data_IF_827350518699
#
_entry.id   IF_827350518699
#
_cell.length_a   1.000
_cell.length_b   1.000
_cell.length_c   1.000
_cell.angle_alpha   90.00
_cell.angle_beta   90.00
_cell.angle_gamma   90.00
#
_symmetry.space_group_name_H-M   'P 1'
#
loop_
_entity.id
_entity.type
_entity.pdbx_description
1 polymer ?
#
# COMPACT_ATOMS: atom_id res chain seq x y z
N UNK A 1 35.57 -27.83 -46.60
CA UNK A 1 34.41 -26.92 -47.77
C UNK A 1 33.08 -27.14 -47.03
N UNK A 2 32.36 -26.23 -46.67
CA UNK A 2 31.05 -26.35 -45.60
C UNK A 2 30.39 -25.57 -46.41
N UNK A 3 29.55 -25.34 -47.24
CA UNK A 3 28.30 -24.20 -47.44
C UNK A 3 27.94 -23.72 -46.83
N UNK A 4 27.57 -22.22 -46.66
CA UNK A 4 26.61 -21.16 -46.05
C UNK A 4 25.34 -21.03 -46.31
N UNK A 5 24.43 -21.09 -45.28
CA UNK A 5 22.77 -21.12 -46.35
C UNK A 5 22.53 -19.61 -46.85
N UNK A 6 22.19 -19.36 -47.29
CA UNK A 6 21.32 -17.97 -48.25
C UNK A 6 20.88 -17.10 -47.66
N UNK A 7 20.88 -15.80 -47.32
CA UNK A 7 20.30 -14.87 -46.57
C UNK A 7 19.30 -14.51 -48.01
N UNK A 8 18.06 -14.67 -47.84
CA UNK A 8 17.01 -13.67 -48.33
C UNK A 8 17.11 -11.96 -48.10
N UNK A 9 16.99 -11.63 -49.55
CA UNK A 9 17.14 -10.34 -49.89
C UNK A 9 15.81 -9.56 -49.07
N UNK A 10 15.91 -8.74 -48.05
CA UNK A 10 14.70 -8.41 -47.56
C UNK A 10 13.88 -6.96 -48.36
N UNK A 11 12.64 -6.88 -49.01
CA UNK A 11 12.53 -5.94 -49.84
C UNK A 11 11.89 -4.88 -48.62
N UNK A 12 11.98 -3.33 -48.92
CA UNK A 12 11.63 -2.31 -47.90
C UNK A 12 10.09 -2.79 -47.50
N UNK A 13 9.60 -2.40 -46.66
CA UNK A 13 8.18 -2.10 -46.41
C UNK A 13 8.08 -0.92 -45.85
N UNK A 14 7.96 -0.15 -47.01
CA UNK A 14 7.75 1.19 -46.72
C UNK A 14 6.34 2.07 -47.27
N UNK A 15 5.39 0.62 -47.77
CA UNK A 15 4.29 1.21 -48.51
C UNK A 15 2.85 1.02 -47.46
N UNK A 16 3.22 0.35 -46.67
CA UNK A 16 1.83 -0.20 -45.62
C UNK A 16 1.38 1.23 -44.84
N UNK A 17 2.60 1.60 -44.26
CA UNK A 17 2.59 2.97 -43.34
C UNK A 17 1.47 4.19 -43.87
N UNK A 18 1.69 4.37 -45.12
CA UNK A 18 0.71 5.46 -45.56
C UNK A 18 -0.82 5.15 -45.78
N UNK A 19 -1.18 3.57 -45.86
CA UNK A 19 -2.38 3.68 -46.30
C UNK A 19 -3.02 3.19 -44.36
N UNK A 20 -2.65 3.17 -43.57
CA UNK A 20 -3.17 3.22 -42.07
C UNK A 20 -3.65 5.17 -41.61
N UNK A 21 -2.58 5.59 -41.57
CA UNK A 21 -2.57 7.13 -41.69
C UNK A 21 -4.07 8.17 -42.25
N UNK A 22 -4.51 7.53 -43.23
CA UNK A 22 -5.25 8.08 -44.30
C UNK A 22 -6.64 7.85 -43.39
N UNK A 23 -6.94 6.40 -43.60
CA UNK A 23 -7.69 5.57 -42.90
C UNK A 23 -8.22 5.85 -41.15
N UNK A 24 -7.04 6.30 -40.18
CA UNK A 24 -7.52 6.89 -39.01
C UNK A 24 -7.81 8.28 -38.99
N UNK A 25 -7.69 9.18 -40.11
CA UNK A 25 -8.05 10.39 -40.44
C UNK A 25 -9.52 10.58 -40.88
N UNK A 26 -9.78 9.44 -41.57
CA UNK A 26 -11.29 9.66 -42.34
C UNK A 26 -12.09 9.38 -41.08
N UNK A 27 -11.73 8.50 -39.62
CA UNK A 27 -12.55 8.49 -38.81
C UNK A 27 -12.91 9.45 -37.68
N UNK A 28 -11.71 10.49 -37.63
CA UNK A 28 -12.23 11.53 -36.86
C UNK A 28 -12.93 12.53 -37.39
N UNK A 29 -13.05 12.97 -38.22
CA UNK A 29 -14.25 13.45 -39.29
C UNK A 29 -15.35 12.96 -39.22
N UNK A 30 -15.80 11.89 -39.04
CA UNK A 30 -17.06 10.89 -39.02
C UNK A 30 -17.64 10.71 -37.50
N UNK A 31 -16.84 10.93 -36.61
CA UNK A 31 -17.41 11.36 -35.24
C UNK A 31 -17.81 12.51 -34.85
N UNK A 32 -17.32 14.01 -35.62
CA UNK A 32 -17.94 14.87 -35.69
C UNK A 32 -19.93 14.65 -36.01
N UNK A 33 -20.06 13.48 -36.30
CA UNK A 33 -21.29 13.28 -36.30
C UNK A 33 -22.58 13.49 -34.87
N UNK A 34 -22.84 14.75 -35.14
CA UNK A 34 -24.16 15.48 -34.26
C UNK A 34 -24.26 15.00 -32.78
N UNK A 35 -23.29 14.98 -31.99
CA UNK A 35 -24.04 14.99 -30.46
C UNK A 35 -25.10 15.78 -30.18
N UNK A 36 -26.03 15.36 -30.42
CA UNK A 36 -27.56 16.03 -30.28
C UNK A 36 -27.62 17.04 -28.88
N UNK A 37 -27.47 18.26 -29.52
CA UNK A 37 -27.46 19.22 -28.65
C UNK A 37 -28.39 18.62 -27.16
N UNK A 38 -28.06 18.83 -26.34
CA UNK A 38 -28.76 18.46 -24.93
C UNK A 38 -29.57 19.07 -24.83
N UNK A 39 -31.10 18.37 -24.47
CA UNK A 39 -32.45 19.12 -24.99
C UNK A 39 -32.39 20.60 -24.19
N UNK A 40 -33.06 21.63 -24.12
CA UNK A 40 -32.87 22.95 -23.43
C UNK A 40 -32.82 23.32 -21.97
N UNK A 41 -33.62 21.72 -21.50
CA UNK A 41 -34.25 21.32 -19.98
C UNK A 41 -33.14 21.04 -19.49
N UNK A 42 -32.15 19.97 -20.21
CA UNK A 42 -31.12 19.39 -19.29
C UNK A 42 -29.88 20.01 -19.30
N UNK A 43 -29.39 21.57 -20.26
CA UNK A 43 -28.82 22.63 -19.81
C UNK A 43 -29.40 23.60 -18.68
N UNK A 44 -30.76 23.90 -18.40
CA UNK A 44 -30.90 24.50 -17.39
C UNK A 44 -31.15 23.72 -15.98
N UNK A 45 -30.60 22.43 -15.78
CA UNK A 45 -30.72 21.60 -15.15
C UNK A 45 -28.80 21.25 -14.18
N UNK A 46 -28.54 21.54 -15.78
CA UNK A 46 -26.73 21.69 -15.17
C UNK A 46 -26.67 22.64 -15.04
N UNK A 47 -26.75 24.15 -15.36
CA UNK A 47 -27.32 25.43 -15.02
C UNK A 47 -27.04 25.82 -13.72
N UNK A 48 -28.11 25.22 -13.15
CA UNK A 48 -28.81 24.99 -11.77
C UNK A 48 -27.95 23.96 -10.94
N UNK A 49 -27.11 23.48 -10.93
CA UNK A 49 -26.67 22.61 -10.65
C UNK A 49 -25.15 22.88 -10.18
N UNK A 50 -25.09 24.00 -11.39
CA UNK A 50 -23.45 24.74 -10.80
C UNK A 50 -23.65 26.14 -10.58
N UNK A 51 -24.87 26.77 -10.10
CA UNK A 51 -24.81 27.89 -9.81
C UNK A 51 -26.06 27.45 -8.02
N UNK A 52 -26.03 26.20 -7.66
CA UNK A 52 -26.06 25.78 -6.32
C UNK A 52 -24.36 25.58 -6.26
N UNK A 53 -23.69 26.52 -5.08
CA UNK A 53 -22.58 25.42 -4.39
C UNK A 53 -22.89 24.60 -3.92
N UNK A 54 -21.99 23.29 -4.24
CA UNK A 54 -22.14 21.99 -3.75
C UNK A 54 -22.83 21.95 -2.23
N UNK A 55 -23.52 21.39 -1.89
CA UNK A 55 -24.01 21.74 -0.70
C UNK A 55 -23.09 21.10 0.19
N UNK A 56 -22.25 22.44 1.01
CA UNK A 56 -21.42 22.27 1.69
C UNK A 56 -21.28 20.78 2.80
N UNK A 57 -20.39 19.73 2.09
CA UNK A 57 -20.18 18.18 2.42
C UNK A 57 -20.13 18.63 4.20
N UNK A 58 -20.95 18.87 5.43
CA UNK A 58 -20.66 18.65 7.11
C UNK A 58 -19.84 17.94 6.95
N UNK A 59 -18.55 18.74 7.11
CA UNK A 59 -17.56 18.63 7.94
C UNK A 59 -17.52 16.60 8.28
N UNK A 60 -17.20 15.62 7.78
CA UNK A 60 -17.39 14.43 8.34
C UNK A 60 -17.70 14.65 9.91
N UNK A 61 -18.31 14.11 10.76
CA UNK A 61 -18.32 14.52 12.43
C UNK A 61 -17.05 13.15 12.96
N UNK A 62 -16.68 12.84 12.17
CA UNK A 62 -15.99 11.55 13.00
C UNK A 62 -14.65 12.38 12.64
N UNK A 63 -14.09 13.75 12.60
CA UNK A 63 -12.65 14.34 12.98
C UNK A 63 -12.05 14.46 14.01
N UNK A 64 -11.33 13.68 14.42
CA UNK A 64 -10.90 13.86 16.38
C UNK A 64 -9.56 14.89 16.32
N UNK A 65 -10.12 15.65 16.70
CA UNK A 65 -8.57 16.79 16.89
C UNK A 65 -7.85 16.24 17.84
N UNK A 66 -6.47 16.34 17.36
CA UNK A 66 -5.33 15.85 18.28
C UNK A 66 -5.83 16.80 19.20
N UNK A 67 -5.58 16.21 20.76
CA UNK A 67 -5.02 17.30 22.06
C UNK A 67 -4.16 17.90 21.86
N UNK A 68 -4.42 19.54 22.17
CA UNK A 68 -2.92 19.99 22.06
C UNK A 68 -1.97 19.59 23.80
N UNK A 69 -0.40 19.66 22.44
CA UNK A 69 0.24 19.89 23.08
C UNK A 69 0.91 18.17 23.60
N UNK A 70 0.34 17.19 22.48
CA UNK A 70 0.25 15.87 22.87
C UNK A 70 0.62 15.20 21.71
N UNK A 71 0.87 15.80 20.45
CA UNK A 71 1.26 15.32 19.10
C UNK A 71 2.05 13.90 18.69
N UNK A 72 2.95 13.60 19.26
CA UNK A 72 3.63 12.70 18.87
C UNK A 72 3.28 11.20 19.47
N UNK A 73 2.70 10.94 20.92
CA UNK A 73 2.17 9.79 21.20
C UNK A 73 0.43 9.31 21.46
N UNK A 74 -0.36 10.76 20.85
CA UNK A 74 -0.98 10.36 20.53
C UNK A 74 -1.38 10.04 19.11
N UNK A 75 -0.28 10.21 18.73
CA UNK A 75 -0.31 10.16 16.96
C UNK A 75 -0.33 8.78 16.99
N UNK A 76 0.38 8.18 17.42
CA UNK A 76 1.22 6.94 17.23
C UNK A 76 0.20 5.77 17.76
N UNK A 77 -0.57 6.01 18.86
CA UNK A 77 -1.05 4.74 20.07
C UNK A 77 -2.66 5.56 20.08
N UNK A 78 -2.73 6.24 19.65
CA UNK A 78 -4.15 6.20 19.89
C UNK A 78 -5.24 5.60 18.90
N UNK A 79 -6.08 4.34 19.38
CA UNK A 79 -6.76 3.76 18.35
C UNK A 79 -6.35 3.05 17.87
N UNK A 80 -4.93 3.29 17.79
CA UNK A 80 -4.11 2.16 16.09
C UNK A 80 -3.99 0.70 16.41
N UNK A 81 -3.72 0.17 17.34
CA UNK A 81 -3.89 -1.56 17.81
C UNK A 81 -5.61 -1.59 18.39
N UNK A 82 -6.20 -0.89 18.26
CA UNK A 82 -7.44 -1.04 18.49
C UNK A 82 -8.35 -1.58 17.50
N UNK A 83 -7.87 -0.79 16.24
CA UNK A 83 -8.80 -0.38 15.22
C UNK A 83 -9.33 -1.76 14.69
N UNK A 84 -8.63 -3.14 14.77
CA UNK A 84 -8.97 -4.30 14.11
C UNK A 84 -10.44 -4.72 14.56
N UNK A 85 -10.46 -4.57 16.01
CA UNK A 85 -11.78 -5.16 16.49
C UNK A 85 -12.90 -3.74 16.46
N UNK A 86 -12.61 -2.84 15.90
CA UNK A 86 -13.70 -1.91 15.47
C UNK A 86 -14.99 -2.58 14.80
N UNK A 87 -16.46 -2.27 15.17
CA UNK A 87 -17.49 -2.85 14.48
C UNK A 87 -17.41 -3.02 12.44
N UNK A 88 -16.94 -1.95 12.35
CA UNK A 88 -16.73 -1.52 10.81
C UNK A 88 -15.72 -2.59 10.18
N UNK A 89 -14.39 -2.73 11.22
CA UNK A 89 -13.14 -3.19 11.08
C UNK A 89 -13.42 -4.80 10.86
N UNK A 90 -14.05 -5.30 12.16
CA UNK A 90 -14.05 -6.58 12.40
C UNK A 90 -14.55 -8.00 11.46
N UNK A 91 -15.54 -7.55 10.80
CA UNK A 91 -15.68 -8.44 9.39
C UNK A 91 -14.82 -8.47 8.49
N UNK A 92 -13.89 -7.53 8.23
CA UNK A 92 -12.98 -7.34 6.92
C UNK A 92 -11.94 -8.37 7.56
N UNK A 93 -11.51 -8.20 9.28
CA UNK A 93 -10.06 -9.28 9.57
C UNK A 93 -10.59 -10.41 9.76
N UNK A 94 -11.98 -10.67 9.93
CA UNK A 94 -12.64 -12.16 9.92
C UNK A 94 -12.18 -12.46 8.71
N UNK A 95 -12.56 -12.25 7.48
CA UNK A 95 -12.65 -12.49 6.34
C UNK A 95 -11.36 -12.92 6.32
N UNK A 96 -10.47 -12.20 6.03
CA UNK A 96 -9.14 -12.15 5.78
C UNK A 96 -8.09 -12.69 6.39
N UNK A 97 -8.79 -13.21 7.81
CA UNK A 97 -7.76 -13.78 8.60
C UNK A 97 -8.29 -15.45 7.98
N UNK A 98 -9.48 -16.06 7.69
CA UNK A 98 -9.95 -16.91 6.86
C UNK A 98 -9.13 -17.09 5.59
N UNK A 99 -9.09 -16.22 4.75
CA UNK A 99 -8.58 -16.17 3.40
C UNK A 99 -7.16 -16.60 3.59
N UNK A 100 -6.33 -15.98 4.14
CA UNK A 100 -4.82 -16.05 4.59
C UNK A 100 -4.42 -18.10 5.41
N UNK A 101 -5.32 -18.12 6.69
CA UNK A 101 -5.30 -19.27 6.99
C UNK A 101 -5.69 -20.59 5.71
N UNK A 102 -6.62 -20.20 5.27
CA UNK A 102 -6.94 -21.45 4.21
C UNK A 102 -5.77 -21.85 2.87
N UNK A 103 -5.19 -20.37 2.67
CA UNK A 103 -4.22 -20.31 1.79
C UNK A 103 -2.26 -20.75 2.65
N UNK A 104 -2.43 -20.59 3.62
CA UNK A 104 -1.25 -21.13 4.69
C UNK A 104 -1.26 -22.63 4.99
N UNK A 105 -2.81 -22.79 5.36
CA UNK A 105 -2.89 -24.31 5.34
C UNK A 105 -2.97 -25.15 4.13
N UNK A 106 -3.30 -25.06 2.72
CA UNK A 106 -2.80 -25.72 1.77
C UNK A 106 -1.71 -25.53 1.15
N UNK A 107 -0.73 -24.50 1.64
CA UNK A 107 0.98 -24.05 1.54
C UNK A 107 1.12 -25.41 2.21
N UNK A 108 0.97 -25.59 3.54
CA UNK A 108 1.64 -26.71 4.54
C UNK A 108 1.05 -27.94 3.86
N UNK A 109 -0.12 -28.72 3.33
CA UNK A 109 -0.60 -29.71 2.44
C UNK A 109 0.25 -29.53 1.50
N UNK A 110 0.58 -28.67 0.55
CA UNK A 110 1.35 -28.88 -0.68
C UNK A 110 2.69 -29.35 -0.44
N UNK A 111 3.49 -28.82 1.12
CA UNK A 111 4.70 -29.48 1.13
C UNK A 111 4.92 -30.76 1.21
N UNK A 112 3.98 -31.13 1.97
CA UNK A 112 3.68 -32.48 2.65
C UNK A 112 2.93 -33.54 1.72
N UNK A 113 2.44 -33.31 0.58
CA UNK A 113 1.76 -33.69 -0.21
C UNK A 113 2.39 -34.20 -1.35
N UNK A 114 3.75 -33.09 -2.05
CA UNK A 114 4.69 -33.08 -2.88
C UNK A 114 5.27 -34.86 -3.16
N UNK A 115 5.84 -35.00 -1.71
CA UNK A 115 6.34 -36.55 -1.54
C UNK A 115 5.71 -37.06 -1.81
N UNK A 116 4.20 -37.24 -1.47
CA UNK A 116 3.46 -38.31 -1.79
C UNK A 116 2.76 -38.47 -3.18
N UNK A 117 2.28 -37.20 -4.04
CA UNK A 117 1.14 -37.58 -4.78
C UNK A 117 1.74 -35.99 -5.76
N UNK A 118 1.81 -36.11 -6.99
CA UNK A 118 2.43 -35.17 -7.57
C UNK A 118 1.36 -34.29 -8.12
N UNK A 119 0.59 -35.05 -9.16
CA UNK A 119 -0.68 -34.22 -9.74
C UNK A 119 -1.51 -33.98 -8.66
N UNK A 120 -2.00 -34.34 -7.38
CA UNK A 120 -2.97 -33.83 -6.76
C UNK A 120 -2.01 -32.19 -5.68
N UNK A 121 -0.27 -32.61 -5.62
CA UNK A 121 0.00 -31.22 -5.23
C UNK A 121 -0.93 -29.95 -6.20
N UNK A 122 -0.26 -30.40 -7.34
CA UNK A 122 -0.37 -29.06 -8.33
C UNK A 122 -1.51 -28.67 -8.42
N UNK A 123 -2.37 -29.33 -8.50
CA UNK A 123 -4.08 -28.93 -8.31
C UNK A 123 -4.39 -28.11 -6.83
N UNK A 124 -3.42 -28.86 -6.00
CA UNK A 124 -3.80 -28.05 -4.47
C UNK A 124 -3.41 -26.39 -4.76
N UNK A 125 -1.96 -26.83 -5.27
CA UNK A 125 -1.39 -25.28 -5.25
C UNK A 125 -1.91 -24.00 -6.57
N UNK A 126 -2.23 -24.83 -7.36
CA UNK A 126 -3.95 -23.55 -8.55
C UNK A 126 -4.33 -23.41 -7.30
N UNK A 127 -5.74 -23.60 -6.46
CA UNK A 127 -6.35 -23.84 -5.71
C UNK A 127 -5.69 -22.78 -4.61
N UNK A 128 -4.96 -22.76 -3.52
CA UNK A 128 -3.51 -22.41 -2.73
C UNK A 128 -3.83 -20.94 -3.58
N UNK A 129 -3.14 -20.35 -4.89
CA UNK A 129 -2.67 -19.35 -5.48
C UNK A 129 -3.63 -18.75 -5.48
N UNK A 130 -4.93 -19.32 -6.45
CA UNK A 130 -6.37 -18.39 -6.02
C UNK A 130 -6.81 -18.11 -5.07
N UNK A 131 -6.73 -18.81 -3.81
CA UNK A 131 -7.42 -18.12 -2.55
C UNK A 131 -6.50 -17.17 -2.52
N UNK A 132 -5.18 -17.32 -2.23
CA UNK A 132 -3.96 -16.31 -2.05
C UNK A 132 -3.69 -15.05 -2.83
N UNK A 133 -4.02 -14.90 -3.97
CA UNK A 133 -4.23 -13.95 -4.56
C UNK A 133 -5.93 -13.15 -4.26
N UNK A 134 -6.50 -13.97 -4.24
CA UNK A 134 -7.95 -13.21 -3.51
C UNK A 134 -7.67 -12.81 -2.44
N UNK A 135 -7.19 -13.23 -1.31
CA UNK A 135 -6.95 -12.82 -0.11
C UNK A 135 -5.97 -11.71 -0.02
N UNK A 136 -5.07 -11.51 -0.98
CA UNK A 136 -3.87 -10.67 -0.98
C UNK A 136 -4.07 -9.44 -1.76
N UNK A 137 -5.46 -9.64 -2.42
CA UNK A 137 -5.48 -8.77 -3.40
C UNK A 137 -6.64 -7.67 -1.98
N UNK A 138 -7.02 -8.29 -1.49
CA UNK A 138 -8.08 -7.93 -0.68
C UNK A 138 -7.68 -7.60 0.65
N UNK A 139 -6.44 -8.17 1.02
CA UNK A 139 -5.31 -7.16 2.04
C UNK A 139 -4.69 -5.85 1.79
N UNK A 140 -4.38 -6.01 0.33
CA UNK A 140 -3.78 -4.41 -0.10
C UNK A 140 -4.84 -3.33 0.04
N UNK A 141 -6.08 -3.75 -0.89
CA UNK A 141 -7.19 -2.71 -0.79
C UNK A 141 -7.48 -2.29 0.43
N UNK A 142 -7.70 -3.37 1.93
CA UNK A 142 -7.60 -2.92 3.24
C UNK A 142 -6.47 -1.76 3.73
N UNK A 143 -5.21 -2.33 3.36
CA UNK A 143 -4.43 -1.90 3.61
C UNK A 143 -4.24 0.17 3.34
N UNK A 144 -4.25 -0.16 1.53
CA UNK A 144 -4.39 1.37 1.22
C UNK A 144 -5.57 2.18 1.88
N UNK A 145 -6.55 1.16 1.90
CA UNK A 145 -7.96 2.62 2.63
C UNK A 145 -7.44 2.82 4.07
N UNK A 146 -7.22 2.15 4.50
CA UNK A 146 -6.57 2.49 5.88
C UNK A 146 -5.61 3.24 5.96
N UNK A 147 -4.32 3.61 5.51
CA UNK A 147 -3.76 4.00 5.11
C UNK A 147 -3.99 5.57 4.65
N UNK A 148 -4.64 5.83 3.67
CA UNK A 148 -5.38 7.01 2.94
C UNK A 148 -6.31 7.79 4.47
N UNK A 149 -7.14 6.48 4.75
CA UNK A 149 -8.42 7.45 5.64
C UNK A 149 -7.54 7.73 7.27
N UNK A 150 -6.59 6.80 7.53
CA UNK A 150 -5.76 7.28 8.81
C UNK A 150 -4.71 8.70 8.34
N UNK A 151 -4.46 8.77 7.46
CA UNK A 151 -3.77 10.06 6.55
C UNK A 151 -4.48 11.12 6.91
N UNK A 152 -5.64 11.02 6.58
CA UNK A 152 -6.98 12.31 6.83
C UNK A 152 -7.18 12.11 8.16
N UNK A 153 -6.84 11.54 8.93
CA UNK A 153 -6.96 11.41 9.99
C UNK A 153 -8.72 11.36 10.94
N UNK A 154 -8.92 10.22 9.88
CA UNK A 154 -10.59 9.91 10.03
C UNK A 154 -10.14 8.46 10.80
N UNK A 155 -11.07 8.77 11.85
CA UNK A 155 -10.73 7.75 12.91
C UNK A 155 -11.27 6.33 12.75
N UNK A 156 -12.79 6.53 11.72
CA UNK A 156 -13.39 5.52 11.24
C UNK A 156 -13.52 5.87 9.83
N UNK A 157 -13.22 4.41 8.81
CA UNK A 157 -13.13 4.51 7.72
C UNK A 157 -14.33 4.22 7.38
N UNK A 158 -15.36 5.04 6.71
CA UNK A 158 -16.54 5.93 6.08
C UNK A 158 -16.89 4.62 4.86
N UNK A 159 -15.73 4.69 4.04
CA UNK A 159 -15.61 3.80 3.09
C UNK A 159 -14.27 3.12 3.19
N UNK A 160 -14.98 1.48 2.57
CA UNK A 160 -14.30 0.13 2.68
C UNK A 160 -13.97 -0.03 1.33
N UNK A 161 -12.77 -1.28 0.84
CA UNK A 161 -12.58 -1.13 -0.30
C UNK A 161 -13.57 -2.17 -1.08
N UNK A 162 -13.88 -1.40 -2.65
CA UNK A 162 -14.98 -1.80 -3.26
C UNK A 162 -15.16 -3.20 -3.47
N UNK A 163 -16.33 -3.64 -3.49
CA UNK A 163 -16.65 -4.84 -4.20
C UNK A 163 -15.60 -5.72 -4.92
N UNK A 164 -15.60 -4.69 -5.98
CA UNK A 164 -14.88 -5.03 -7.29
C UNK A 164 -13.42 -5.77 -7.00
N UNK A 165 -13.32 -6.55 -7.54
CA UNK A 165 -12.06 -7.57 -7.23
C UNK A 165 -10.85 -7.30 -8.29
N UNK A 166 -11.64 -6.90 -9.37
CA UNK A 166 -10.19 -6.23 -10.49
C UNK A 166 -9.60 -5.13 -9.82
N UNK A 167 -10.50 -4.33 -9.24
CA UNK A 167 -9.80 -2.89 -8.97
C UNK A 167 -8.92 -3.64 -7.79
N UNK A 168 -9.14 -3.77 -6.69
CA UNK A 168 -8.44 -4.59 -5.84
C UNK A 168 -7.31 -5.67 -6.22
N UNK A 169 -7.25 -5.85 -7.21
CA UNK A 169 -6.10 -6.93 -7.83
C UNK A 169 -5.10 -5.84 -8.46
N UNK A 170 -5.80 -4.83 -9.15
CA UNK A 170 -4.85 -3.74 -9.22
C UNK A 170 -4.09 -3.10 -8.28
N UNK A 171 -4.62 -2.57 -7.44
CA UNK A 171 -4.15 -2.39 -6.19
C UNK A 171 -2.79 -3.40 -5.61
N UNK A 172 -3.11 -4.48 -5.62
CA UNK A 172 -2.32 -5.27 -5.10
C UNK A 172 -0.85 -5.90 -6.12
N UNK A 173 -1.70 -5.43 -7.26
CA UNK A 173 -0.35 -5.57 -8.30
C UNK A 173 0.52 -4.09 -7.71
N UNK A 174 0.06 -3.24 -7.83
CA UNK A 174 0.81 -2.11 -7.08
C UNK A 174 1.28 -2.37 -5.89
N UNK A 175 0.64 -2.89 -5.17
CA UNK A 175 1.36 -2.80 -3.69
C UNK A 175 2.63 -3.94 -3.55
N UNK A 176 2.06 -4.98 -4.33
CA UNK A 176 3.06 -6.19 -5.08
C UNK A 176 4.19 -5.68 -5.62
N UNK A 177 4.37 -4.79 -6.44
CA UNK A 177 5.70 -3.94 -7.30
C UNK A 177 6.09 -3.18 -6.43
N UNK A 178 5.48 -2.56 -5.40
CA UNK A 178 6.57 -1.82 -4.43
C UNK A 178 7.30 -2.61 -3.49
N UNK A 179 6.47 -2.96 -3.03
CA UNK A 179 7.48 -4.66 -2.05
C UNK A 179 8.59 -5.19 -2.90
N UNK A 180 8.44 -5.79 -3.74
CA UNK A 180 9.58 -6.16 -4.96
C UNK A 180 10.49 -4.75 -5.03
N UNK A 181 10.27 -3.72 -5.37
CA UNK A 181 11.33 -2.59 -5.33
C UNK A 181 11.84 -2.24 -4.29
N UNK A 182 11.34 -2.88 -2.77
CA UNK A 182 11.98 -2.84 -1.67
C UNK A 182 12.58 -3.86 -1.59
N UNK A 183 12.40 -4.85 -1.88
CA UNK A 183 13.16 -6.51 -1.91
C UNK A 183 14.29 -6.34 -2.48
N UNK A 184 14.45 -5.78 -3.80
CA UNK A 184 15.74 -5.57 -4.62
C UNK A 184 16.66 -5.47 -3.83
N UNK A 185 17.00 -3.56 -3.58
CA UNK A 185 17.37 -2.60 -2.59
C UNK A 185 18.34 -3.94 -1.54
N UNK A 186 17.30 -3.67 -0.72
CA UNK A 186 18.03 -4.78 0.67
C UNK A 186 18.25 -5.91 0.53
N UNK A 187 18.49 -6.88 -0.72
CA UNK A 187 18.87 -8.15 -1.14
C UNK A 187 19.87 -7.65 -1.68
N UNK A 188 20.49 -6.76 -2.29
CA UNK A 188 21.92 -6.29 -2.78
C UNK A 188 22.67 -5.73 -1.23
N UNK A 189 22.13 -5.33 -0.30
CA UNK A 189 22.73 -4.91 0.77
C UNK A 189 23.01 -6.38 1.55
N UNK A 190 21.94 -6.89 1.62
CA UNK A 190 22.03 -8.08 2.42
C UNK A 190 23.43 -9.47 2.10
N UNK A 191 23.62 -9.47 0.59
CA UNK A 191 24.49 -9.94 -0.49
C UNK A 191 26.16 -9.41 -0.19
N UNK A 192 25.91 -7.80 -0.64
CA UNK A 192 26.87 -6.91 -0.14
C UNK A 192 27.82 -7.57 1.26
N UNK A 193 26.71 -7.50 2.66
CA UNK A 193 27.39 -7.31 3.86
C UNK A 193 27.25 -9.17 4.48
N UNK A 194 26.62 -9.73 3.64
CA UNK A 194 27.01 -11.29 4.05
C UNK A 194 28.86 -11.74 3.18
N UNK A 195 29.11 -11.17 2.38
CA UNK A 195 30.68 -11.07 2.35
C UNK A 195 31.38 -10.83 3.10
N UNK A 196 31.45 -9.96 4.29
CA UNK A 196 32.47 -9.56 4.96
C UNK A 196 32.63 -10.32 6.50
N UNK A 197 33.54 -10.41 6.50
CA UNK A 197 33.83 -11.07 7.66
C UNK A 197 32.71 -10.85 9.27
N UNK A 198 32.03 -9.67 9.43
CA UNK A 198 31.22 -9.19 9.92
C UNK A 198 29.71 -9.70 10.00
N UNK A 199 29.05 -9.82 8.29
CA UNK A 199 28.24 -10.12 7.99
C UNK A 199 27.64 -11.94 7.63
N UNK A 200 29.34 -12.58 7.74
CA UNK A 200 29.14 -14.23 7.63
C UNK A 200 27.98 -15.02 7.83
N UNK A 201 26.73 -15.65 7.33
CA UNK A 201 25.85 -16.29 7.55
C UNK A 201 24.78 -15.17 8.39
N UNK A 202 24.25 -14.04 8.24
CA UNK A 202 23.70 -13.12 8.43
C UNK A 202 22.77 -12.29 7.28
N UNK A 203 22.61 -13.34 6.35
CA UNK A 203 22.05 -12.95 5.25
C UNK A 203 20.32 -12.48 5.15
N UNK A 204 19.56 -13.34 5.87
CA UNK A 204 18.16 -13.77 6.52
C UNK A 204 17.88 -11.98 7.14
N UNK A 205 18.35 -12.23 8.76
CA UNK A 205 18.06 -10.87 9.32
C UNK A 205 18.38 -9.50 8.39
N UNK A 206 19.73 -9.60 7.98
CA UNK A 206 19.80 -8.23 7.11
C UNK A 206 19.08 -8.49 6.03
N UNK A 207 18.95 -8.98 5.25
CA UNK A 207 17.55 -8.63 4.38
C UNK A 207 16.26 -8.19 4.96
N UNK A 208 16.03 -8.83 5.68
CA UNK A 208 14.56 -8.50 6.97
C UNK A 208 14.76 -7.12 7.38
N UNK A 209 15.84 -6.85 7.90
CA UNK A 209 16.03 -5.75 8.40
C UNK A 209 15.85 -4.18 7.15
N UNK A 210 16.50 -4.69 6.23
CA UNK A 210 16.59 -3.84 5.29
C UNK A 210 15.10 -3.33 4.64
N UNK A 211 14.29 -4.72 4.54
CA UNK A 211 12.67 -4.62 3.70
C UNK A 211 12.20 -3.95 4.70
N UNK A 212 12.62 -4.00 5.73
CA UNK A 212 11.48 -3.64 7.13
C UNK A 212 11.71 -2.22 6.71
N UNK A 213 12.92 -1.40 6.68
CA UNK A 213 13.03 0.17 6.91
C UNK A 213 13.00 0.46 5.56
N UNK A 214 13.00 0.05 3.99
CA UNK A 214 12.47 0.28 3.03
C UNK A 214 11.52 0.41 2.28
N UNK A 215 10.66 -0.67 2.91
CA UNK A 215 9.02 -0.84 2.32
C UNK A 215 8.25 0.47 2.63
N UNK A 216 7.88 0.84 4.27
CA UNK A 216 7.34 2.21 4.17
C UNK A 216 7.85 3.21 3.39
N UNK A 217 9.26 3.63 3.05
CA UNK A 217 9.56 4.80 2.70
C UNK A 217 8.96 5.14 1.09
N UNK A 218 8.95 3.34 0.60
CA UNK A 218 9.02 3.39 -0.63
C UNK A 218 7.56 3.26 -1.07
N UNK A 219 6.53 3.01 0.09
CA UNK A 219 5.27 2.82 -0.16
C UNK A 219 4.49 4.52 -0.36
N UNK A 220 4.92 4.97 1.09
CA UNK A 220 4.15 6.53 1.52
C UNK A 220 4.83 7.24 -0.03
N UNK A 221 6.09 6.98 -0.18
CA UNK A 221 6.29 8.07 -1.70
C UNK A 221 5.38 7.76 -2.86
N UNK A 222 5.51 6.22 -3.25
CA UNK A 222 4.39 6.19 -4.10
C UNK A 222 3.07 6.64 -3.95
N UNK A 223 2.54 6.52 -2.60
CA UNK A 223 1.66 7.26 -2.74
C UNK A 223 1.28 8.52 -2.43
N UNK A 224 2.08 9.48 -2.56
CA UNK A 224 2.63 10.95 -2.07
C UNK A 224 2.72 10.95 -3.87
N UNK A 225 3.57 10.63 -4.71
CA UNK A 225 3.70 11.06 -6.14
C UNK A 225 2.51 10.25 -6.86
N UNK A 226 1.28 9.90 -6.47
CA UNK A 226 0.91 8.92 -7.05
C UNK A 226 0.92 8.00 -7.89
N UNK A 227 2.49 7.48 -8.11
CA UNK A 227 3.14 7.01 -9.08
C UNK A 227 3.78 5.84 -8.75
N UNK A 228 3.89 4.63 -10.05
CA UNK A 228 4.97 3.81 -8.92
C UNK A 228 6.03 3.55 -9.20
N UNK A 229 6.53 5.13 -9.90
CA UNK A 229 8.19 5.81 -8.78
C UNK A 229 8.09 5.89 -7.02
N UNK A 230 9.36 5.26 -6.96
CA UNK A 230 9.21 5.09 -5.53
C UNK A 230 10.17 6.44 -4.69
N UNK A 231 9.99 7.61 -5.84
CA UNK A 231 10.98 8.78 -5.19
C UNK A 231 9.78 10.02 -5.06
N UNK A 232 9.70 10.03 -4.07
CA UNK A 232 9.09 11.66 -3.88
C UNK A 232 9.96 12.31 -2.98
N UNK A 233 10.10 13.52 -3.21
CA UNK A 233 11.20 14.37 -2.43
C UNK A 233 10.83 14.95 -1.13
N UNK A 234 9.44 14.99 -0.80
CA UNK A 234 8.72 15.66 0.60
C UNK A 234 9.04 14.53 1.62
N UNK A 235 8.82 12.88 1.02
CA UNK A 235 9.17 11.92 1.97
C UNK A 235 10.84 11.59 2.09
N UNK A 236 11.46 11.52 0.96
CA UNK A 236 12.91 11.90 1.61
C UNK A 236 13.17 12.84 2.36
N UNK A 237 13.25 13.91 2.45
CA UNK A 237 13.44 15.09 3.25
C UNK A 237 12.66 15.00 4.72
N UNK A 238 11.28 14.42 4.36
CA UNK A 238 10.71 13.92 5.71
C UNK A 238 11.57 12.81 6.89
N UNK A 239 12.13 12.21 6.20
CA UNK A 239 13.77 10.99 7.16
C UNK A 239 14.25 12.06 8.15
N UNK A 240 14.81 13.38 7.35
CA UNK A 240 15.75 14.49 7.82
C UNK A 240 14.49 15.63 8.91
N UNK A 241 13.69 15.72 8.14
CA UNK A 241 12.74 17.09 9.37
C UNK A 241 11.76 16.70 10.34
N UNK A 242 11.41 15.13 9.87
CA UNK A 242 10.35 14.62 11.00
C UNK A 242 10.72 13.25 11.41
N UNK A 243 12.36 13.00 11.79
CA UNK A 243 12.77 11.83 12.17
C UNK A 243 12.49 11.33 13.44
N UNK A 244 11.72 12.01 14.71
CA UNK A 244 11.06 11.02 15.90
C UNK A 244 9.90 10.81 15.29
N UNK A 245 9.17 10.99 14.58
CA UNK A 245 8.25 10.42 14.11
C UNK A 245 8.60 8.71 13.18
N UNK A 246 9.42 9.09 12.41
CA UNK A 246 10.32 7.69 11.26
C UNK A 246 11.00 6.63 12.96
N UNK A 247 11.25 7.09 14.23
CA UNK A 247 11.63 6.51 15.27
C UNK A 247 10.72 5.78 16.05
N UNK A 248 9.76 6.72 15.95
CA UNK A 248 8.54 5.64 16.60
C UNK A 248 7.56 5.19 16.34
N UNK A 249 7.85 5.52 14.57
CA UNK A 249 7.20 4.21 13.74
C UNK A 249 7.80 3.18 13.54
N UNK A 250 9.12 2.95 13.30
CA UNK A 250 9.70 1.98 13.49
C UNK A 250 10.06 1.21 14.86
N UNK A 251 10.17 1.58 15.90
CA UNK A 251 10.62 1.14 17.02
C UNK A 251 8.90 0.56 17.30
N UNK A 252 7.59 1.30 17.06
CA UNK A 252 6.16 0.19 16.98
C UNK A 252 6.34 -0.84 16.32
N UNK A 253 6.35 -0.23 15.01
CA UNK A 253 6.33 -1.40 14.13
C UNK A 253 6.97 -2.82 14.14
N UNK A 254 8.54 -2.68 14.89
CA UNK A 254 9.27 -3.47 15.36
C UNK A 254 8.71 -4.23 16.42
N UNK A 255 7.91 -3.66 17.57
CA UNK A 255 7.65 -4.14 18.41
C UNK A 255 6.35 -4.92 18.11
N UNK A 256 5.33 -4.71 17.33
CA UNK A 256 4.29 -5.86 16.32
C UNK A 256 5.33 -6.26 15.74
N UNK A 257 5.91 -6.51 14.75
CA UNK A 257 6.41 -7.64 14.23
C UNK A 257 6.92 -8.46 14.61
N UNK A 258 7.68 -8.30 16.18
CA UNK A 258 8.39 -9.15 17.20
C UNK A 258 6.87 -9.95 17.95
N UNK A 259 6.44 -9.32 18.39
CA UNK A 259 4.67 -10.11 19.00
C UNK A 259 4.05 -10.88 18.45
N UNK A 260 4.20 -10.42 17.00
CA UNK A 260 3.21 -11.50 15.56
C UNK A 260 4.45 -12.53 15.60
N UNK A 261 5.42 -12.60 15.20
CA UNK A 261 6.87 -13.68 15.69
C UNK A 261 6.99 -14.55 16.81
N UNK A 262 6.47 -13.77 18.08
CA UNK A 262 6.85 -14.58 18.63
C UNK A 262 5.26 -15.43 19.60
N UNK A 263 4.39 -15.02 18.93
CA UNK A 263 3.18 -15.70 18.98
C UNK A 263 2.69 -16.96 17.60
N UNK A 264 3.67 -16.24 16.98
CA UNK A 264 3.76 -17.50 15.65
C UNK A 264 4.71 -18.79 16.55
N UNK A 265 5.85 -18.20 16.81
CA UNK A 265 6.67 -19.74 18.03
C UNK A 265 6.17 -19.94 18.67
N UNK A 266 5.29 -19.24 19.83
CA UNK A 266 4.42 -20.01 20.58
C UNK A 266 3.41 -21.03 20.03
N UNK A 267 2.61 -20.48 18.90
CA UNK A 267 1.84 -21.28 18.19
C UNK A 267 2.44 -22.76 17.53
N UNK A 268 3.12 -22.19 16.48
CA UNK A 268 3.68 -23.98 16.31
C UNK A 268 4.61 -24.93 17.49
N UNK A 269 4.54 -24.41 18.81
CA UNK A 269 5.27 -24.69 19.68
C UNK A 269 4.22 -26.34 20.71
N UNK A 270 2.99 -24.88 20.74
CA UNK A 270 2.00 -25.80 21.20
C UNK A 270 0.48 -26.45 20.46
N UNK A 271 0.89 -25.95 19.21
CA UNK A 271 -0.33 -26.81 18.24
C UNK A 271 0.31 -26.97 16.85
N UNK A 272 0.99 -27.37 16.27
CA UNK A 272 1.35 -27.37 14.84
C UNK A 272 0.64 -27.61 13.91
N UNK A 273 -0.70 -28.00 13.82
CA UNK A 273 -1.65 -28.04 13.12
C UNK A 273 -2.12 -26.90 13.01
N UNK A 274 -2.33 -26.10 14.13
CA UNK A 274 -3.13 -25.21 14.35
C UNK A 274 -2.60 -23.69 14.06
N UNK A 275 -1.75 -23.71 14.26
CA UNK A 275 -0.40 -22.91 14.09
C UNK A 275 -0.67 -21.81 12.67
N UNK A 276 -0.89 -21.94 11.43
CA UNK A 276 -1.32 -21.26 10.14
C UNK A 276 -2.81 -20.33 10.70
N UNK A 277 -3.82 -21.31 11.28
CA UNK A 277 -4.78 -20.74 11.99
C UNK A 277 -4.46 -19.10 12.74
N UNK A 278 -3.66 -19.48 14.09
CA UNK A 278 -3.90 -18.52 14.79
C UNK A 278 -2.59 -17.41 14.13
N UNK A 279 -1.54 -17.43 13.54
CA UNK A 279 -1.00 -17.27 12.71
C UNK A 279 -1.46 -16.06 11.86
N UNK A 280 -2.30 -16.65 11.28
CA UNK A 280 -2.90 -15.80 9.79
C UNK A 280 -3.81 -14.64 10.56
N UNK A 281 -5.19 -14.97 11.33
CA UNK A 281 -5.39 -14.17 12.30
C UNK A 281 -4.60 -13.31 12.96
N UNK A 282 -3.79 -13.43 14.05
CA UNK A 282 -2.75 -12.28 14.37
C UNK A 282 -2.16 -11.64 13.48
N UNK A 283 -1.54 -11.81 12.47
CA UNK A 283 -1.14 -11.33 11.16
C UNK A 283 -2.46 -10.51 10.59
N UNK A 284 -3.24 -10.36 10.49
CA UNK A 284 -4.36 -9.71 9.84
C UNK A 284 -4.36 -8.52 10.49
N UNK A 285 -4.71 -8.89 12.28
CA UNK A 285 -4.39 -7.87 13.04
C UNK A 285 -3.70 -7.14 13.07
N UNK A 286 -2.05 -7.11 12.65
CA UNK A 286 -1.10 -6.83 12.83
C UNK A 286 -0.96 -5.63 11.14
N UNK A 287 -1.80 -6.13 10.70
CA UNK A 287 -1.37 -5.58 9.41
C UNK A 287 -2.29 -4.17 8.99
N UNK A 288 -3.37 -4.37 9.97
CA UNK A 288 -4.24 -2.90 10.21
C UNK A 288 -4.15 -2.42 11.14
N UNK A 289 -3.03 -2.68 11.83
CA UNK A 289 -2.19 -1.99 13.01
C UNK A 289 -0.91 -1.17 12.02
N UNK A 290 -0.54 -2.06 11.46
CA UNK A 290 0.61 -1.41 10.46
C UNK A 290 0.22 -0.23 9.55
N UNK A 291 -0.78 -0.99 9.09
CA UNK A 291 -1.57 0.25 7.97
C UNK A 291 -1.75 1.60 8.58
N UNK A 292 -2.29 1.36 9.76
CA UNK A 292 -2.95 2.42 10.46
C UNK A 292 -1.69 3.38 11.20
N UNK A 293 -0.19 2.37 11.55
CA UNK A 293 1.36 3.57 11.65
C UNK A 293 1.30 4.10 10.79
N UNK A 294 1.18 3.42 9.62
CA UNK A 294 1.96 4.54 8.24
C UNK A 294 0.77 5.42 8.00
N UNK A 295 -0.15 5.44 8.31
CA UNK A 295 -1.45 6.40 7.66
C UNK A 295 -1.17 7.65 9.03
N UNK A 296 -0.93 7.69 10.14
CA UNK A 296 -0.56 8.36 11.34
C UNK A 296 0.96 8.44 11.16
N UNK A 297 1.94 7.85 10.38
CA UNK A 297 3.05 8.63 10.06
C UNK A 297 3.15 9.88 9.09
N UNK A 298 1.56 9.68 7.91
CA UNK A 298 1.77 10.40 6.98
C UNK A 298 0.79 11.39 7.35
N UNK A 299 -0.02 11.64 8.09
CA UNK A 299 -0.50 12.29 8.99
C UNK A 299 0.45 13.22 9.13
N UNK A 300 1.34 13.07 10.31
CA UNK A 300 2.23 13.67 10.83
C UNK A 300 3.20 14.53 10.24
N UNK A 301 4.13 13.60 9.47
CA UNK A 301 4.83 14.80 8.37
C UNK A 301 4.53 15.64 7.59
N UNK A 302 2.89 15.46 7.13
CA UNK A 302 2.21 16.49 6.58
C UNK A 302 1.81 17.97 7.43
N UNK A 303 2.03 17.41 8.81
CA UNK A 303 1.67 18.51 10.07
C UNK A 303 2.47 18.63 10.56
N UNK A 304 3.82 18.39 10.61
CA UNK A 304 5.08 18.81 11.94
C UNK A 304 5.88 20.02 10.95
N UNK A 305 5.80 19.76 9.84
CA UNK A 305 6.24 21.07 9.02
C UNK A 305 5.61 22.23 9.16
N UNK A 306 4.16 22.22 9.44
CA UNK A 306 3.72 23.34 9.14
C UNK A 306 3.45 24.03 11.24
N UNK A 307 3.64 23.11 11.80
CA UNK A 307 3.48 23.84 13.11
C UNK A 307 4.60 24.36 13.60
N UNK A 308 6.16 24.19 13.23
CA UNK A 308 7.71 24.89 13.55
C UNK A 308 7.18 26.31 12.84
N UNK A 309 6.93 25.98 11.65
CA UNK A 309 6.65 27.45 11.02
C UNK A 309 5.97 28.36 11.66
N UNK A 310 4.58 28.04 12.08
CA UNK A 310 3.54 28.96 12.88
C UNK A 310 4.21 28.79 14.33
N UNK A 311 5.04 27.86 14.84
CA UNK A 311 5.64 28.44 16.56
C UNK A 311 6.47 29.39 16.18
N UNK A 312 7.49 29.53 15.35
CA UNK A 312 8.60 30.65 14.94
C UNK A 312 7.97 32.09 14.75
N UNK A 313 6.89 32.00 13.82
CA UNK A 313 5.99 33.33 13.15
C UNK A 313 5.37 33.84 14.82
N UNK A 314 5.17 33.07 15.60
CA UNK A 314 4.24 33.27 16.83
C UNK A 314 5.75 34.22 17.83
N UNK A 315 6.59 33.68 17.59
CA UNK A 315 7.72 33.77 18.93
C UNK A 315 8.17 35.25 17.54
N UNK A 316 8.44 35.34 16.42
CA UNK A 316 8.46 36.83 15.72
C UNK A 316 7.67 37.54 16.33
N UNK A 317 6.43 37.30 16.35
CA UNK A 317 5.00 38.51 16.77
C UNK A 317 5.66 38.78 18.03
N UNK A 318 5.26 37.92 19.07
CA UNK A 318 5.81 38.22 20.51
C UNK A 318 7.12 39.39 21.02
N UNK A 319 8.10 38.66 19.97
CA UNK A 319 9.57 39.49 20.11
C UNK A 319 9.40 41.26 19.73
N UNK A 320 8.66 41.59 18.77
CA UNK A 320 8.26 42.68 18.50
C UNK A 320 7.37 43.23 19.51
N UNK A 321 6.36 42.35 19.80
CA UNK A 321 5.58 43.10 20.91
C UNK A 321 6.70 43.57 22.27
N UNK A 322 7.54 42.91 22.42
CA UNK A 322 8.19 43.34 23.89
C UNK A 322 8.96 44.50 23.51
N UNK A 323 9.57 44.66 23.01
CA UNK A 323 10.44 46.18 22.50
C UNK A 323 9.39 47.78 22.13
N UNK A 324 8.03 47.53 21.99
CA UNK A 324 7.39 48.59 22.28
C UNK A 324 6.85 49.05 23.65
#
# INVERSE_FOLDING_TARGET
MVAGPDQPSGEPIAEESASAQSAAQDIDLAEEELVPEPPPERIEIYRKSLEQPPPAKKPHDDWVRPPEGVALTWAFFSGVFSYAWWPNAIGKWIFLSICLSLAGCVAVWIMTAFEAFWPGAVVLAIVASLVGVFGLSFAAACMVDIIVNTAYNNDKAGDWPDADWRERLIVSVRVGCLLVLSILPAAAIATMLSVTPLGAGQFHPIFALCTFLLFPIILLSSMEADSIWPLSLPTWRSLATAWPGWVVFYATAAALAGGVAMVTAASIAAVESLAPLIFCSVAAAALFSYARLLGRLAWFIRHGEGDDARLNSRYSDRAEQSDE
#
